data_IF_784780332955
#
_entry.id   IF_784780332955
#
_cell.length_a   1.000
_cell.length_b   1.000
_cell.length_c   1.000
_cell.angle_alpha   90.00
_cell.angle_beta   90.00
_cell.angle_gamma   90.00
#
_symmetry.space_group_name_H-M   'P 1'
#
loop_
_entity.id
_entity.type
_entity.pdbx_description
1 polymer ?
#
# COMPACT_ATOMS: atom_id res chain seq x y z
N UNK A 1 -14.19 20.48 -3.34
CA UNK A 1 -14.22 19.62 -3.04
C UNK A 1 -12.64 19.92 -2.12
N UNK A 2 -12.78 19.27 -0.93
CA UNK A 2 -11.38 19.14 -0.03
C UNK A 2 -10.78 18.28 -0.78
N UNK A 3 -8.69 18.02 -0.77
CA UNK A 3 -8.70 16.92 -1.30
C UNK A 3 -8.09 16.25 -0.27
N UNK A 4 -8.65 14.80 -0.85
CA UNK A 4 -8.40 13.49 -0.04
C UNK A 4 -6.90 13.21 0.45
N UNK A 5 -6.06 13.78 -0.45
CA UNK A 5 -4.46 13.68 -0.56
C UNK A 5 -4.12 14.72 -1.32
N UNK A 6 -2.90 15.72 -0.71
CA UNK A 6 -2.59 16.46 -1.25
C UNK A 6 -0.92 16.12 -1.20
N UNK A 7 0.02 15.90 -2.08
CA UNK A 7 1.32 15.49 -1.92
C UNK A 7 2.57 16.87 -1.57
N UNK A 8 1.85 17.98 -1.56
CA UNK A 8 2.39 19.22 -1.59
C UNK A 8 2.21 19.99 -0.34
N UNK A 9 1.22 19.16 1.00
CA UNK A 9 1.47 19.15 2.60
C UNK A 9 1.90 18.95 2.84
N UNK A 10 2.73 19.07 3.92
CA UNK A 10 3.25 18.41 5.32
C UNK A 10 2.01 17.44 5.66
N UNK A 11 3.19 16.35 6.32
CA UNK A 11 4.24 15.74 6.12
C UNK A 11 4.18 15.07 4.63
N UNK A 12 3.52 14.53 3.64
CA UNK A 12 3.47 14.32 2.22
C UNK A 12 4.79 14.64 1.65
N UNK A 13 4.88 15.84 1.15
CA UNK A 13 5.94 16.63 0.35
C UNK A 13 7.23 16.34 1.52
N UNK A 14 7.24 16.59 2.62
CA UNK A 14 8.84 15.83 3.85
C UNK A 14 9.59 14.36 3.26
N UNK A 15 8.50 13.63 2.42
CA UNK A 15 8.88 12.12 2.85
C UNK A 15 8.82 11.30 1.18
N UNK A 16 8.14 12.25 0.25
CA UNK A 16 7.37 12.40 -1.09
C UNK A 16 8.99 11.33 -2.04
N UNK A 17 10.03 11.79 -1.71
CA UNK A 17 11.35 11.16 -2.55
C UNK A 17 11.05 9.54 -1.26
N UNK A 18 11.01 9.44 -0.13
CA UNK A 18 10.72 8.01 0.21
C UNK A 18 10.13 7.47 -0.11
N UNK A 19 8.57 8.17 -0.36
CA UNK A 19 7.55 7.30 -0.76
C UNK A 19 7.72 6.69 -2.35
N UNK A 20 8.66 7.30 -3.05
CA UNK A 20 8.64 6.99 -4.74
C UNK A 20 9.76 5.86 -4.59
N UNK A 21 10.42 5.87 -3.93
CA UNK A 21 11.24 4.54 -3.76
C UNK A 21 11.03 2.98 -3.93
N UNK A 22 11.40 2.59 -5.20
CA UNK A 22 11.41 1.11 -5.00
C UNK A 22 13.23 0.61 -4.51
N UNK A 23 12.50 -0.50 -3.61
CA UNK A 23 13.34 -1.21 -3.25
C UNK A 23 14.08 -2.37 -4.44
N UNK A 24 13.30 -2.93 -5.37
CA UNK A 24 13.82 -3.91 -5.92
C UNK A 24 14.79 -2.63 -7.09
N UNK A 25 14.86 -2.55 -7.86
CA UNK A 25 15.71 -1.42 -8.72
C UNK A 25 16.62 -0.75 -7.73
N UNK A 26 16.34 -0.33 -6.76
CA UNK A 26 17.01 1.43 -5.88
C UNK A 26 16.70 2.29 -6.99
N UNK A 27 16.04 3.05 -7.51
CA UNK A 27 15.28 3.93 -8.13
C UNK A 27 13.63 3.99 -7.80
N UNK A 28 13.18 5.26 -8.50
CA UNK A 28 11.74 5.19 -8.21
C UNK A 28 10.96 4.53 -8.80
N UNK A 29 9.71 4.10 -8.55
CA UNK A 29 8.71 3.46 -8.92
C UNK A 29 7.96 4.24 -10.50
N UNK A 30 7.85 3.43 -11.50
CA UNK A 30 7.48 3.99 -12.75
C UNK A 30 5.92 4.47 -12.91
N UNK A 31 5.71 5.10 -13.42
CA UNK A 31 4.39 5.25 -13.82
C UNK A 31 3.25 4.22 -14.11
N UNK A 32 4.04 2.91 -14.89
CA UNK A 32 3.08 1.93 -15.75
C UNK A 32 1.96 1.88 -16.23
N UNK A 33 1.64 3.41 -16.74
CA UNK A 33 0.37 4.04 -17.12
C UNK A 33 0.35 4.79 -18.14
N UNK A 34 -0.03 4.72 -19.12
CA UNK A 34 -0.46 5.74 -20.11
C UNK A 34 -1.27 6.59 -20.11
N UNK A 35 -1.88 7.11 -18.64
CA UNK A 35 -3.26 7.77 -18.49
C UNK A 35 -2.39 9.45 -18.57
N UNK A 36 -1.10 9.78 -18.20
CA UNK A 36 -0.33 10.56 -18.09
C UNK A 36 0.30 11.01 -19.54
N UNK A 37 0.61 10.05 -19.90
CA UNK A 37 1.21 10.90 -21.79
C UNK A 37 1.19 12.27 -22.06
N UNK A 38 0.13 12.50 -22.30
CA UNK A 38 -0.34 13.85 -22.76
C UNK A 38 0.43 15.22 -21.70
N UNK A 39 1.17 14.92 -20.60
CA UNK A 39 1.83 15.71 -20.10
C UNK A 39 3.13 16.16 -20.23
N UNK A 40 3.29 14.92 -21.12
CA UNK A 40 5.03 14.85 -21.98
C UNK A 40 5.66 13.97 -21.68
N UNK A 41 6.89 13.89 -21.99
CA UNK A 41 8.06 12.62 -22.38
C UNK A 41 8.12 12.34 -21.01
N UNK A 42 8.51 13.00 -19.21
CA UNK A 42 7.92 12.91 -18.53
C UNK A 42 7.08 11.81 -17.92
N UNK A 43 5.92 11.88 -18.42
CA UNK A 43 5.17 10.81 -18.07
C UNK A 43 4.47 9.93 -18.42
N UNK A 44 5.24 9.28 -19.18
CA UNK A 44 4.95 8.22 -20.32
C UNK A 44 4.88 6.80 -19.24
N UNK A 45 4.46 5.97 -19.60
CA UNK A 45 4.18 4.51 -18.81
C UNK A 45 5.73 4.06 -18.71
N UNK A 46 6.65 4.08 -19.09
CA UNK A 46 8.20 3.87 -18.39
C UNK A 46 8.76 4.73 -17.50
N UNK A 47 8.67 5.37 -17.35
CA UNK A 47 9.47 6.83 -16.72
C UNK A 47 9.03 6.91 -15.12
N UNK A 48 10.46 6.54 -14.70
CA UNK A 48 10.50 6.86 -13.11
C UNK A 48 9.45 7.96 -12.94
N UNK A 49 8.79 8.10 -11.45
CA UNK A 49 7.89 8.96 -10.94
C UNK A 49 9.31 10.10 -10.32
N UNK A 50 8.89 11.12 -11.01
CA UNK A 50 9.81 12.12 -10.18
C UNK A 50 9.48 13.39 -9.01
N UNK A 51 9.47 13.33 -8.33
CA UNK A 51 8.89 14.16 -6.56
C UNK A 51 9.06 15.84 -7.24
N UNK A 52 9.82 16.16 -7.80
CA UNK A 52 9.82 17.30 -8.87
C UNK A 52 9.10 17.45 -9.74
N UNK A 53 8.76 16.69 -10.63
CA UNK A 53 7.86 16.86 -11.32
C UNK A 53 6.38 16.95 -11.12
N UNK A 54 6.10 15.75 -9.88
CA UNK A 54 4.63 15.93 -9.02
C UNK A 54 4.84 17.25 -8.43
N UNK A 55 5.25 17.70 -7.39
CA UNK A 55 5.26 18.68 -6.89
C UNK A 55 5.32 20.23 -7.48
N UNK A 56 5.66 20.16 -9.42
CA UNK A 56 5.30 21.01 -9.96
C UNK A 56 3.29 20.90 -10.65
N UNK A 57 2.75 19.68 -10.26
CA UNK A 57 1.61 19.27 -10.73
C UNK A 57 1.23 18.80 -9.60
N UNK A 58 0.56 19.09 -8.79
CA UNK A 58 0.56 18.85 -7.56
C UNK A 58 -1.24 18.29 -7.71
N UNK A 59 -1.83 18.57 -8.72
CA UNK A 59 -3.40 18.20 -9.18
C UNK A 59 -3.18 16.52 -9.89
N UNK A 60 -2.12 15.92 -10.45
CA UNK A 60 -1.87 14.75 -11.13
C UNK A 60 -2.24 13.12 -10.22
N UNK A 61 -1.44 13.42 -8.96
CA UNK A 61 -2.03 12.61 -7.75
C UNK A 61 -2.95 12.81 -6.50
N UNK A 62 -4.28 12.40 -7.64
CA UNK A 62 -5.13 12.26 -6.48
C UNK A 62 -5.94 10.64 -6.71
N UNK A 63 -6.59 10.82 -6.13
CA UNK A 63 -8.11 9.27 -5.25
C UNK A 63 -8.64 9.28 -6.26
N UNK A 64 -8.83 7.83 -7.05
CA UNK A 64 -9.48 7.61 -8.29
C UNK A 64 -10.80 8.72 -8.57
N UNK A 65 -11.57 8.59 -6.99
CA UNK A 65 -12.82 8.93 -6.62
C UNK A 65 -12.95 10.17 -7.15
N UNK A 66 -11.51 11.39 -6.97
CA UNK A 66 -11.52 12.94 -7.50
C UNK A 66 -10.82 12.70 -8.96
N UNK A 67 -10.70 11.56 -9.61
CA UNK A 67 -10.92 11.96 -11.70
C UNK A 67 -12.52 12.01 -11.88
N UNK A 68 -11.74 12.24 -13.22
CA UNK A 68 -13.71 12.97 -14.04
C UNK A 68 -13.95 11.26 -14.39
N UNK A 69 -15.23 11.36 -14.49
CA UNK A 69 -15.99 9.87 -14.33
C UNK A 69 -15.42 9.45 -16.03
N UNK A 70 -15.05 10.40 -17.02
CA UNK A 70 -14.13 9.67 -18.16
C UNK A 70 -13.05 9.00 -18.04
N UNK A 71 -12.45 9.10 -17.24
CA UNK A 71 -10.97 8.56 -16.73
C UNK A 71 -10.96 7.68 -15.83
N UNK A 72 -11.94 7.94 -15.08
CA UNK A 72 -12.58 6.59 -13.89
C UNK A 72 -12.89 5.17 -14.68
N UNK A 73 -13.78 5.64 -15.77
CA UNK A 73 -14.53 4.93 -16.83
C UNK A 73 -13.48 4.33 -18.05
N UNK A 74 -12.46 4.93 -18.16
CA UNK A 74 -11.54 4.45 -19.24
C UNK A 74 -10.49 3.58 -18.85
N UNK A 75 -10.34 3.78 -17.36
CA UNK A 75 -9.46 3.14 -16.86
C UNK A 75 -9.70 1.86 -16.63
N UNK A 76 -11.27 1.62 -15.61
CA UNK A 76 -12.10 0.65 -15.45
C UNK A 76 -11.45 -0.97 -17.00
N UNK A 77 -11.91 -0.13 -18.22
CA UNK A 77 -12.15 -0.60 -19.28
C UNK A 77 -10.63 -1.31 -19.27
N UNK A 78 -9.89 -0.01 -19.52
CA UNK A 78 -8.33 -0.42 -20.07
C UNK A 78 -7.03 -1.31 -19.28
N UNK A 79 -7.58 -0.90 -17.66
CA UNK A 79 -6.59 -1.32 -16.68
C UNK A 79 -7.08 -2.32 -15.93
N UNK A 80 -8.33 -2.58 -16.26
CA UNK A 80 -9.43 -3.36 -15.14
C UNK A 80 -8.98 -3.12 -13.60
N UNK A 81 -8.85 -1.27 -13.84
CA UNK A 81 -9.25 -0.89 -11.75
C UNK A 81 -10.85 -1.53 -11.89
N UNK A 82 -10.71 -1.73 -10.69
CA UNK A 82 -12.49 -2.24 -9.81
C UNK A 82 -12.06 -1.21 -8.39
N UNK A 83 -13.02 -0.58 -8.40
CA UNK A 83 -13.87 -0.18 -6.94
C UNK A 83 -14.40 -1.11 -5.47
N UNK A 84 -13.48 -1.18 -5.22
CA UNK A 84 -14.30 -2.09 -3.49
C UNK A 84 -14.62 -1.14 -2.19
N UNK A 85 -15.91 -1.22 -2.39
CA UNK A 85 -16.60 -0.16 -1.68
C UNK A 85 -16.30 -0.15 0.18
N UNK A 86 -16.30 0.67 0.78
CA UNK A 86 -16.22 0.16 2.21
C UNK A 86 -16.64 -0.72 2.77
N UNK A 87 -18.03 -0.97 2.36
CA UNK A 87 -18.87 -2.03 3.24
C UNK A 87 -18.36 -3.40 2.82
N UNK A 88 -17.74 -3.72 1.34
CA UNK A 88 -17.50 -5.01 0.84
C UNK A 88 -16.21 -5.22 1.61
N UNK A 89 -14.76 -4.30 1.70
CA UNK A 89 -14.15 -4.29 2.40
C UNK A 89 -14.02 -5.06 3.54
N UNK A 90 -15.55 -3.86 4.43
CA UNK A 90 -15.07 -4.51 5.99
C UNK A 90 -15.74 -5.91 5.81
N UNK A 91 -16.87 -6.42 5.19
CA UNK A 91 -16.92 -7.74 4.87
C UNK A 91 -15.98 -8.76 4.63
N UNK A 92 -15.12 -8.64 3.89
CA UNK A 92 -14.02 -9.57 4.03
C UNK A 92 -12.95 -9.94 5.54
N UNK A 93 -12.49 -8.44 5.90
CA UNK A 93 -11.92 -8.08 6.69
C UNK A 93 -12.64 -8.89 7.77
N UNK A 94 -14.04 -8.53 8.40
CA UNK A 94 -14.75 -9.34 8.83
C UNK A 94 -14.14 -10.72 9.21
N UNK A 95 -14.61 -11.61 7.94
CA UNK A 95 -14.14 -13.11 7.80
C UNK A 95 -12.61 -13.24 8.33
N UNK A 96 -12.12 -12.41 7.99
CA UNK A 96 -10.75 -12.48 8.09
C UNK A 96 -10.25 -12.42 9.79
N UNK A 97 -11.39 -11.87 10.23
CA UNK A 97 -11.12 -11.44 12.12
C UNK A 97 -11.65 -12.59 12.54
N UNK A 98 -12.79 -13.47 11.83
CA UNK A 98 -13.54 -14.30 12.71
C UNK A 98 -12.87 -15.38 12.22
N UNK A 99 -12.13 -15.96 11.33
CA UNK A 99 -11.07 -16.85 11.22
C UNK A 99 -10.14 -17.10 12.80
N UNK A 100 -9.50 -15.63 12.80
CA UNK A 100 -8.38 -15.61 13.67
C UNK A 100 -8.78 -15.91 15.18
N UNK A 101 -10.25 -14.96 15.82
CA UNK A 101 -10.71 -14.76 16.72
C UNK A 101 -11.71 -16.03 17.11
N UNK A 102 -11.89 -16.68 16.40
CA UNK A 102 -13.26 -17.78 16.37
C UNK A 102 -14.66 -17.46 16.86
N UNK A 103 -15.18 -16.07 16.63
CA UNK A 103 -16.35 -15.54 16.45
C UNK A 103 -16.80 -14.11 15.63
N UNK A 104 -17.64 -14.04 15.44
CA UNK A 104 -18.25 -12.44 14.77
C UNK A 104 -18.22 -11.36 15.58
N UNK A 105 -18.41 -10.25 14.73
CA UNK A 105 -18.68 -9.01 15.83
C UNK A 105 -17.23 -8.65 16.02
N UNK A 106 -16.23 -8.50 15.80
CA UNK A 106 -15.05 -8.66 16.56
C UNK A 106 -15.13 -6.82 16.79
N UNK A 107 -14.71 -6.30 15.42
CA UNK A 107 -14.66 -4.40 15.25
C UNK A 107 -15.65 -3.93 15.24
N UNK A 108 -16.59 -4.56 14.22
CA UNK A 108 -17.90 -3.72 13.95
C UNK A 108 -18.85 -5.33 13.45
N UNK A 109 -19.85 -4.69 13.91
CA UNK A 109 -21.39 -5.64 12.82
C UNK A 109 -21.85 -5.03 11.84
N UNK A 110 -21.86 -5.74 10.57
CA UNK A 110 -22.42 -5.21 9.43
C UNK A 110 -23.65 -4.84 9.24
N UNK A 111 -24.79 -3.58 8.77
CA UNK A 111 -26.15 -3.44 8.93
C UNK A 111 -26.65 -3.95 7.41
N UNK A 112 -27.81 -3.96 7.05
CA UNK A 112 -28.29 -4.57 6.19
C UNK A 112 -28.30 -3.51 4.69
N UNK A 113 -28.02 -1.66 5.15
CA UNK A 113 -28.07 -1.14 4.70
C UNK A 113 -26.52 -0.48 4.14
N UNK A 114 -25.78 -1.28 4.15
CA UNK A 114 -24.31 -1.14 4.08
C UNK A 114 -22.98 -0.63 4.81
N UNK A 115 -24.11 -0.23 5.97
CA UNK A 115 -23.56 0.57 7.33
C UNK A 115 -23.17 -0.54 8.00
N UNK A 116 -21.75 0.05 9.39
CA UNK A 116 -21.55 -0.68 9.82
C UNK A 116 -21.51 0.00 11.40
N UNK A 117 -22.12 -0.77 12.23
CA UNK A 117 -22.33 -0.29 13.79
C UNK A 117 -20.54 -1.24 14.61
N UNK A 118 -20.03 0.07 15.17
CA UNK A 118 -18.87 -0.16 15.64
C UNK A 118 -18.77 -0.47 17.17
N UNK A 119 -17.85 -1.62 17.35
CA UNK A 119 -17.65 -2.32 18.64
C UNK A 119 -16.95 -1.37 19.21
N UNK A 120 -18.05 -0.50 20.68
CA UNK A 120 -16.97 -0.15 21.38
C UNK A 120 -16.15 -0.01 22.43
N UNK A 121 -16.48 -1.27 22.88
CA UNK A 121 -15.99 -1.92 23.84
C UNK A 121 -14.52 -2.38 23.40
N UNK A 122 -13.63 -2.12 24.50
CA UNK A 122 -12.33 -3.21 24.07
C UNK A 122 -12.35 -4.30 23.70
N UNK A 123 -11.55 -4.92 22.52
CA UNK A 123 -11.39 -5.88 21.98
C UNK A 123 -10.90 -7.49 22.97
N UNK A 124 -11.58 -8.38 23.48
CA UNK A 124 -11.09 -9.55 24.32
C UNK A 124 -10.63 -10.77 22.69
N UNK A 125 -9.70 -11.05 23.49
CA UNK A 125 -8.80 -12.04 23.30
C UNK A 125 -9.02 -13.53 23.31
N UNK A 126 -9.11 -14.27 22.80
CA UNK A 126 -9.28 -16.05 22.90
C UNK A 126 -8.62 -16.26 24.20
N UNK A 127 -8.44 -17.47 25.03
CA UNK A 127 -7.67 -17.81 25.83
C UNK A 127 -6.03 -17.56 25.72
N UNK A 128 -5.87 -18.54 24.63
CA UNK A 128 -4.28 -19.03 24.26
C UNK A 128 -3.92 -17.94 23.05
N UNK A 129 -4.81 -16.64 22.73
CA UNK A 129 -4.03 -15.17 22.12
C UNK A 129 -4.07 -14.08 22.52
N UNK A 130 -2.81 -14.30 22.19
CA UNK A 130 -2.55 -12.36 23.08
C UNK A 130 -2.68 -11.40 21.59
N UNK A 131 -2.92 -10.50 22.00
CA UNK A 131 -3.14 -9.34 21.47
C UNK A 131 -1.61 -9.04 20.39
N UNK A 132 -0.62 -9.35 20.54
CA UNK A 132 0.64 -9.39 19.95
C UNK A 132 0.58 -10.00 19.09
N UNK A 133 -0.60 -11.26 18.60
CA UNK A 133 -0.26 -12.33 17.54
C UNK A 133 -0.98 -11.76 16.67
N UNK A 134 -2.31 -10.94 16.75
CA UNK A 134 -2.78 -10.39 16.19
C UNK A 134 -2.55 -9.01 15.47
N UNK A 135 -1.85 -8.43 16.44
CA UNK A 135 -0.54 -7.15 15.27
C UNK A 135 0.50 -7.54 14.50
N UNK A 136 1.26 -8.99 14.69
CA UNK A 136 2.12 -9.62 14.31
C UNK A 136 1.47 -10.58 12.76
N UNK A 137 0.10 -10.65 12.67
CA UNK A 137 -0.19 -11.53 11.95
C UNK A 137 0.15 -10.67 10.41
N UNK A 138 0.81 -11.33 9.47
CA UNK A 138 1.03 -11.21 8.52
C UNK A 138 -0.09 -11.35 7.14
N UNK A 139 -0.26 -9.83 6.11
CA UNK A 139 -1.31 -9.53 6.18
C UNK A 139 -0.86 -8.84 4.42
N UNK A 140 -1.30 -9.44 3.05
CA UNK A 140 -0.94 -9.05 2.17
C UNK A 140 -2.34 -9.18 1.46
N UNK A 141 -2.43 -7.54 0.82
CA UNK A 141 -3.37 -6.92 -0.07
C UNK A 141 -2.73 -7.29 -1.66
N UNK A 142 -3.06 -8.11 -1.95
CA UNK A 142 -2.82 -8.69 -3.87
C UNK A 142 -3.15 -7.25 -4.74
N UNK A 143 -2.86 -6.40 -5.72
CA UNK A 143 -3.38 -5.77 -6.49
C UNK A 143 -3.86 -4.76 -5.85
N UNK A 144 -3.51 -3.97 -4.86
CA UNK A 144 -4.26 -3.49 -3.76
C UNK A 144 -4.79 -1.65 -4.29
N UNK A 145 -4.62 -1.19 -5.64
CA UNK A 145 -4.75 -0.02 -5.78
C UNK A 145 -4.37 0.67 -4.80
N UNK A 146 -5.64 1.54 -4.25
CA UNK A 146 -5.19 2.48 -3.13
C UNK A 146 -5.18 1.96 -1.57
N UNK A 147 -4.99 0.57 -1.65
CA UNK A 147 -4.69 -0.04 -0.41
C UNK A 147 -6.21 -0.38 0.49
N UNK A 148 -7.74 -0.17 0.05
CA UNK A 148 -8.81 -0.04 0.60
C UNK A 148 -8.91 -1.01 1.69
N UNK A 149 -8.58 -2.38 1.90
CA UNK A 149 -8.44 -3.95 2.30
C UNK A 149 -7.38 -3.39 3.48
N UNK A 150 -6.10 -3.04 3.75
CA UNK A 150 -5.22 -2.49 4.95
C UNK A 150 -5.39 -0.83 5.84
N UNK A 151 -5.92 0.06 4.90
CA UNK A 151 -6.24 1.36 5.44
C UNK A 151 -7.47 1.80 4.65
N UNK A 152 -8.47 2.75 5.65
CA UNK A 152 -9.62 3.52 5.21
C UNK A 152 -10.23 4.05 5.47
N UNK A 153 -8.94 5.10 5.12
CA UNK A 153 -9.69 6.74 5.88
C UNK A 153 -10.88 7.44 5.05
N UNK A 154 -11.01 6.90 3.57
CA UNK A 154 -12.77 7.37 3.22
C UNK A 154 -12.87 5.96 2.48
N UNK A 155 -14.26 6.10 2.26
CA UNK A 155 -14.71 5.48 1.55
C UNK A 155 -14.11 5.64 0.02
N UNK A 156 -14.35 4.39 -0.78
CA UNK A 156 -13.18 5.11 -2.38
C UNK A 156 -14.71 4.85 -3.34
N UNK A 157 -15.45 4.58 -3.06
CA UNK A 157 -17.10 5.05 -3.94
C UNK A 157 -17.51 6.08 -3.51
N UNK A 158 -17.36 6.92 -2.77
CA UNK A 158 -17.96 8.08 -2.26
C UNK A 158 -17.59 8.93 -1.85
N UNK A 159 -15.74 8.87 -1.78
CA UNK A 159 -15.01 9.40 -1.02
C UNK A 159 -15.24 10.02 0.24
N UNK A 160 -16.67 9.94 1.06
CA UNK A 160 -16.55 10.35 2.11
C UNK A 160 -15.68 9.72 3.57
N UNK A 161 -15.14 10.84 4.21
CA UNK A 161 -13.95 10.08 5.08
C UNK A 161 -14.71 9.40 6.15
N UNK A 162 -13.83 8.50 7.05
CA UNK A 162 -14.58 7.62 7.85
C UNK A 162 -13.21 7.74 9.06
N UNK A 163 -14.54 8.71 10.34
CA UNK A 163 -13.81 9.46 11.13
C UNK A 163 -14.90 9.38 12.47
N UNK A 164 -14.45 8.63 13.42
CA UNK A 164 -13.08 9.25 14.19
C UNK A 164 -11.78 7.50 13.50
N UNK A 165 -11.05 7.43 13.34
CA UNK A 165 -10.11 6.54 13.44
C UNK A 165 -10.48 4.97 13.78
N UNK A 166 -11.60 4.51 14.95
CA UNK A 166 -12.28 3.49 15.88
C UNK A 166 -13.02 2.83 14.91
N UNK A 167 -14.03 3.74 13.73
CA UNK A 167 -15.02 3.44 12.79
C UNK A 167 -14.29 2.71 11.44
N UNK A 168 -12.97 3.27 11.20
CA UNK A 168 -12.11 2.42 10.18
C UNK A 168 -12.16 0.78 9.98
N UNK A 169 -12.31 0.29 8.75
CA UNK A 169 -12.72 -1.11 8.68
C UNK A 169 -11.30 -1.92 7.84
N UNK A 170 -10.25 -0.96 7.46
CA UNK A 170 -8.75 -1.69 7.16
C UNK A 170 -8.00 -2.82 7.69
N UNK A 171 -7.14 -3.41 7.61
CA UNK A 171 -6.65 -4.47 8.53
C UNK A 171 -5.45 -3.89 9.44
N UNK A 172 -4.91 -2.95 8.44
CA UNK A 172 -4.00 -1.80 9.51
C UNK A 172 -4.89 -1.14 10.48
N UNK A 173 -5.76 -0.57 10.39
CA UNK A 173 -6.33 0.21 11.05
C UNK A 173 -7.37 -0.27 12.22
N UNK A 174 -7.34 -1.74 12.20
CA UNK A 174 -7.98 -3.10 13.07
C UNK A 174 -6.58 -3.31 13.67
N UNK A 175 -5.51 -3.46 13.69
CA UNK A 175 -4.42 -3.48 14.33
C UNK A 175 -3.88 -2.26 14.90
N UNK A 176 -3.75 -1.29 14.21
CA UNK A 176 -3.91 0.14 15.07
C UNK A 176 -4.79 0.33 16.11
N UNK A 177 -6.08 0.05 15.75
CA UNK A 177 -6.78 -0.25 17.19
C UNK A 177 -6.33 -0.74 18.24
N UNK A 178 -6.04 -2.41 17.91
CA UNK A 178 -5.52 -3.16 19.17
C UNK A 178 -4.71 -2.58 20.11
N UNK A 179 -3.41 -1.74 19.19
CA UNK A 179 -2.60 -1.39 20.15
C UNK A 179 -2.74 -0.36 20.53
N UNK A 180 -4.01 0.75 19.99
CA UNK A 180 -4.29 1.90 21.43
C UNK A 180 -5.20 1.29 22.16
N UNK A 181 -5.43 0.00 22.62
CA UNK A 181 -6.50 -0.67 23.54
C UNK A 181 -5.89 -1.18 24.20
N UNK A 182 -4.60 -1.75 24.04
CA UNK A 182 -3.28 -2.46 25.05
C UNK A 182 -2.15 -1.49 25.42
N UNK A 183 -1.91 -0.63 24.96
CA UNK A 183 -0.24 0.21 25.16
C UNK A 183 -0.78 1.37 26.12
N UNK A 184 0.04 1.69 27.28
CA UNK A 184 0.01 3.11 28.16
C UNK A 184 1.10 3.65 28.03
N UNK A 185 2.21 3.57 27.47
CA UNK A 185 3.13 4.50 26.96
C UNK A 185 3.67 4.12 25.76
N UNK A 186 4.00 6.26 25.69
CA UNK A 186 4.70 6.27 23.85
C UNK A 186 5.73 5.22 23.70
N UNK A 187 6.22 4.69 23.99
CA UNK A 187 7.46 3.41 23.95
C UNK A 187 6.95 2.22 23.65
N UNK A 188 6.01 1.70 24.30
CA UNK A 188 5.33 0.65 23.86
C UNK A 188 4.10 0.50 22.52
N UNK A 189 3.50 1.75 22.74
CA UNK A 189 2.76 2.06 21.60
C UNK A 189 3.31 2.52 20.27
N UNK A 190 4.71 3.39 19.95
CA UNK A 190 4.99 3.11 19.15
C UNK A 190 5.85 1.87 18.67
N UNK A 191 6.35 1.20 19.89
CA UNK A 191 6.93 0.24 18.84
C UNK A 191 5.66 -1.10 18.06
N UNK A 192 4.48 -1.02 18.95
CA UNK A 192 3.38 -2.10 18.30
C UNK A 192 2.80 -1.62 17.40
N UNK A 193 2.74 -0.06 16.95
CA UNK A 193 2.37 0.76 15.89
C UNK A 193 3.28 0.29 14.71
N UNK A 194 4.40 0.35 14.67
CA UNK A 194 5.53 0.18 14.05
C UNK A 194 5.44 -1.47 13.72
N UNK A 195 5.51 -2.49 14.41
CA UNK A 195 4.95 -3.51 14.08
C UNK A 195 3.73 -4.22 13.22
N UNK A 196 2.45 -3.20 13.58
CA UNK A 196 1.71 -3.69 12.81
C UNK A 196 1.89 -2.60 11.38
N UNK A 197 2.58 -1.88 11.28
CA UNK A 197 2.80 -1.66 10.03
C UNK A 197 4.36 -2.91 9.06
N UNK A 198 4.89 -3.26 9.78
CA UNK A 198 6.24 -4.51 9.21
C UNK A 198 4.86 -5.70 8.89
N UNK A 199 3.77 -5.86 9.88
CA UNK A 199 2.98 -7.16 9.28
C UNK A 199 2.03 -7.00 8.42
N UNK A 200 1.92 -5.61 7.56
CA UNK A 200 0.96 -4.91 6.54
C UNK A 200 1.93 -4.99 5.22
N UNK A 201 1.28 -5.49 4.18
CA UNK A 201 1.92 -5.51 3.04
C UNK A 201 1.00 -5.51 1.68
N UNK A 202 1.45 -4.78 0.83
CA UNK A 202 0.63 -4.80 -0.67
C UNK A 202 1.11 -4.77 -1.51
N UNK A 203 0.80 -5.21 -2.50
CA UNK A 203 1.36 -4.79 -3.96
C UNK A 203 0.58 -4.22 -5.20
N UNK A 204 0.84 -3.23 -6.18
CA UNK A 204 0.40 -3.28 -7.14
C UNK A 204 1.16 -2.67 -8.52
N UNK A 205 0.29 -3.10 -9.78
CA UNK A 205 1.19 -2.74 -10.72
C UNK A 205 1.27 -1.04 -11.46
N UNK A 206 0.18 -0.73 -11.35
CA UNK A 206 0.20 1.39 -11.48
C UNK A 206 1.50 2.33 -10.37
N UNK A 207 1.95 3.07 -11.04
CA UNK A 207 2.80 3.64 -10.04
C UNK A 207 1.98 5.04 -9.00
N UNK A 208 1.08 5.11 -9.70
CA UNK A 208 -0.25 6.16 -9.62
C UNK A 208 -0.67 5.57 -8.25
N UNK A 209 -1.35 4.74 -8.14
CA UNK A 209 -1.68 3.93 -7.19
C UNK A 209 -1.23 3.35 -6.30
N UNK A 210 0.35 2.39 -6.26
CA UNK A 210 1.37 2.37 -4.99
C UNK A 210 1.49 3.86 -4.84
N UNK A 211 1.82 5.19 -5.05
CA UNK A 211 1.57 6.30 -4.13
C UNK A 211 0.69 6.20 -3.86
N UNK A 212 -0.79 6.22 -4.26
CA UNK A 212 -1.45 6.70 -3.26
C UNK A 212 -1.68 5.85 -1.92
N UNK A 213 -1.85 4.91 -1.97
CA UNK A 213 -1.74 3.32 -1.36
C UNK A 213 -0.67 3.97 -0.16
N UNK A 214 0.45 4.15 -0.49
CA UNK A 214 1.59 4.95 0.52
C UNK A 214 1.44 5.79 1.16
N UNK A 215 0.64 6.69 0.54
CA UNK A 215 0.10 7.64 1.11
C UNK A 215 -0.87 7.50 2.56
N UNK A 216 -1.56 7.10 1.82
CA UNK A 216 -3.20 6.71 2.52
C UNK A 216 -2.50 5.64 3.92
N UNK A 217 -1.27 4.94 3.64
CA UNK A 217 -0.81 4.13 5.03
C UNK A 217 0.19 5.60 6.11
N UNK A 218 0.47 6.25 5.20
CA UNK A 218 1.18 7.50 6.27
C UNK A 218 0.61 8.38 6.78
N UNK A 219 -0.67 9.13 6.25
CA UNK A 219 -1.46 9.44 6.38
C UNK A 219 -2.39 9.10 7.99
N UNK A 220 -2.21 7.42 7.49
CA UNK A 220 -3.51 6.31 8.60
C UNK A 220 -2.30 6.61 9.69
N UNK A 221 -0.87 6.49 9.53
CA UNK A 221 -0.05 6.58 11.13
C UNK A 221 -0.04 7.69 12.10
N UNK A 222 -0.33 8.93 11.17
CA UNK A 222 -0.18 10.43 11.50
C UNK A 222 -1.84 10.31 12.20
N UNK A 223 -3.02 10.16 12.05
CA UNK A 223 -4.07 10.09 12.42
C UNK A 223 -4.14 9.10 13.75
N UNK A 224 -3.64 8.09 13.88
CA UNK A 224 -3.42 7.20 15.05
C UNK A 224 -2.91 7.90 15.74
N UNK A 225 -1.53 8.59 15.38
CA UNK A 225 -0.50 9.42 16.09
C UNK A 225 -1.14 10.44 16.90
N UNK A 226 -1.85 11.10 16.22
CA UNK A 226 -2.60 12.30 16.75
C UNK A 226 -3.76 12.41 17.68
N UNK A 227 -4.37 11.12 17.22
CA UNK A 227 -5.48 10.62 18.12
C UNK A 227 -4.78 10.10 19.56
N UNK A 228 -3.61 9.99 19.46
CA UNK A 228 -3.15 9.26 20.88
C UNK A 228 -2.08 10.13 21.90
N UNK A 229 -1.36 11.01 21.05
CA UNK A 229 -0.58 11.99 21.07
C UNK A 229 -0.38 13.30 21.36
N UNK A 230 -1.46 13.95 20.64
CA UNK A 230 -2.25 15.29 20.11
C UNK A 230 -0.91 15.99 19.95
N UNK A 231 -0.48 15.59 18.68
CA UNK A 231 1.22 16.15 18.69
C UNK A 231 1.12 15.13 17.41
N UNK A 232 2.35 16.21 16.42
CA UNK A 232 3.10 15.37 15.24
C UNK A 232 4.28 14.92 15.51
N UNK A 233 4.30 13.05 14.72
CA UNK A 233 5.63 12.98 15.30
C UNK A 233 6.53 13.67 14.30
N UNK A 234 8.05 13.32 15.11
CA UNK A 234 9.24 13.85 14.52
C UNK A 234 9.54 13.77 13.67
N UNK A 235 10.32 14.73 12.54
CA UNK A 235 10.99 14.20 11.28
C UNK A 235 11.25 12.97 10.86
N UNK A 236 12.59 11.91 12.04
CA UNK A 236 13.08 11.18 12.07
C UNK A 236 12.14 9.85 11.97
N UNK A 237 10.78 9.79 12.87
CA UNK A 237 9.80 8.84 12.87
C UNK A 237 9.40 8.93 11.53
N UNK A 238 9.21 9.81 10.85
CA UNK A 238 8.47 10.36 9.50
C UNK A 238 9.21 9.42 8.39
N UNK A 239 10.59 9.65 8.83
CA UNK A 239 11.24 9.31 7.62
C UNK A 239 11.14 7.61 7.85
N UNK A 240 11.39 7.25 8.95
CA UNK A 240 11.38 5.76 9.26
C UNK A 240 10.38 5.16 8.83
N UNK A 241 8.78 6.00 9.09
CA UNK A 241 7.87 4.81 8.56
C UNK A 241 7.74 4.79 7.51
N UNK A 242 7.81 6.15 6.42
CA UNK A 242 7.68 6.51 5.07
C UNK A 242 8.55 5.34 4.37
N UNK A 243 9.75 5.04 4.78
CA UNK A 243 10.93 3.56 4.46
C UNK A 243 10.20 2.24 4.63
N UNK A 244 9.52 2.33 5.63
CA UNK A 244 8.76 0.93 5.99
C UNK A 244 7.73 0.74 5.48
N UNK A 245 7.23 2.00 5.18
CA UNK A 245 6.07 1.73 3.58
C UNK A 245 6.29 1.58 2.11
N UNK A 246 7.20 2.11 1.70
CA UNK A 246 7.90 1.68 0.91
C UNK A 246 8.56 0.79 0.81
N UNK A 247 9.23 -0.23 1.57
CA UNK A 247 9.26 -1.31 1.82
C UNK A 247 7.90 -2.87 1.38
N UNK A 248 7.17 -2.08 2.45
CA UNK A 248 5.96 -2.85 2.29
C UNK A 248 4.36 -2.55 1.35
N UNK A 249 4.74 -1.69 0.76
CA UNK A 249 3.89 -1.61 -0.45
C UNK A 249 4.66 -1.16 -1.59
N UNK A 250 4.67 -2.51 -2.68
CA UNK A 250 5.95 -2.18 -4.09
C UNK A 250 4.84 -2.26 -5.07
N UNK A 251 5.77 -1.90 -5.65
CA UNK A 251 4.84 -1.59 -7.18
C UNK A 251 5.52 -3.31 -8.08
N UNK A 252 4.53 -4.17 -8.60
CA UNK A 252 4.96 -5.44 -9.22
C UNK A 252 3.49 -5.68 -10.28
N UNK A 253 4.15 -6.15 -11.36
CA UNK A 253 3.69 -7.47 -12.14
C UNK A 253 3.40 -8.74 -11.26
N UNK A 254 1.84 -9.15 -10.95
CA UNK A 254 1.61 -9.71 -10.08
C UNK A 254 1.85 -11.04 -10.75
N UNK A 255 1.81 -11.31 -12.13
CA UNK A 255 1.71 -12.39 -13.05
C UNK A 255 3.17 -12.73 -13.17
N UNK A 256 4.49 -12.13 -13.02
CA UNK A 256 5.80 -12.62 -13.41
C UNK A 256 6.35 -12.00 -12.10
N UNK A 257 5.94 -11.70 -10.62
CA UNK A 257 6.81 -11.32 -9.90
C UNK A 257 7.95 -10.51 -9.75
N UNK A 258 7.67 -9.67 -11.46
CA UNK A 258 9.03 -8.80 -11.23
C UNK A 258 8.59 -6.93 -11.60
N UNK A 259 9.52 -5.92 -11.52
CA UNK A 259 9.09 -4.82 -11.65
C UNK A 259 8.35 -4.93 -13.18
N UNK A 260 7.51 -4.04 -13.07
CA UNK A 260 6.44 -3.78 -14.39
C UNK A 260 7.76 -3.44 -15.55
N UNK A 261 7.13 -3.97 -16.97
CA UNK A 261 8.03 -3.47 -18.24
C UNK A 261 9.69 -4.30 -18.34
N UNK A 262 9.53 -5.29 -17.44
CA UNK A 262 10.92 -6.09 -17.34
C UNK A 262 10.33 -7.08 -18.60
N UNK A 263 11.72 -7.51 -19.26
CA UNK A 263 11.32 -9.06 -19.73
C UNK A 263 10.73 -9.82 -18.86
N UNK A 264 10.03 -10.95 -19.23
CA UNK A 264 10.44 -12.81 -18.17
C UNK A 264 11.41 -12.79 -17.93
N UNK A 265 11.79 -13.33 -16.51
CA UNK A 265 13.00 -13.74 -15.83
C UNK A 265 13.29 -15.02 -16.47
N UNK A 266 14.31 -15.58 -17.17
CA UNK A 266 14.23 -16.67 -17.67
C UNK A 266 15.37 -17.27 -16.44
N UNK A 267 14.78 -18.16 -15.92
CA UNK A 267 16.17 -18.61 -14.76
C UNK A 267 17.32 -19.37 -15.57
N UNK A 268 16.92 -20.19 -16.80
CA UNK A 268 17.93 -20.56 -17.53
C UNK A 268 17.75 -20.02 -19.15
N UNK A 269 18.47 -18.63 -19.01
CA UNK A 269 18.96 -18.53 -20.64
C UNK A 269 19.61 -19.09 -21.54
N UNK A 270 18.81 -19.88 -22.61
CA UNK A 270 18.93 -21.16 -23.61
C UNK A 270 20.28 -20.21 -24.36
N UNK A 271 21.65 -20.40 -24.09
CA UNK A 271 22.48 -19.53 -25.21
C UNK A 271 21.93 -19.99 -26.94
N UNK A 272 21.51 -18.46 -27.31
CA UNK A 272 21.39 -18.94 -28.95
C UNK A 272 22.89 -18.71 -29.55
N UNK A 273 22.64 -19.83 -30.62
CA UNK A 273 23.92 -19.37 -31.42
C UNK A 273 24.42 -17.67 -31.54
N UNK A 274 24.12 -17.10 -31.79
CA UNK A 274 24.07 -15.24 -31.81
C UNK A 274 25.12 -15.31 -30.67
N UNK A 275 24.68 -15.07 -29.16
CA UNK A 275 25.11 -15.09 -28.03
C UNK A 275 27.03 -16.16 -27.73
N UNK A 276 26.63 -17.40 -28.74
CA UNK A 276 27.78 -18.02 -28.49
C UNK A 276 29.06 -17.33 -29.75
N UNK A 277 28.64 -16.51 -30.73
CA UNK A 277 29.36 -15.53 -31.41
C UNK A 277 29.52 -14.28 -31.52
N UNK A 278 29.23 -13.71 -29.64
CA UNK A 278 29.30 -12.63 -29.19
C UNK A 278 28.69 -11.89 -30.50
N UNK A 279 27.62 -11.60 -31.12
CA UNK A 279 26.84 -10.50 -31.67
C UNK A 279 25.79 -10.49 -30.98
N UNK A 280 25.93 -9.33 -30.32
CA UNK A 280 24.86 -8.15 -29.49
C UNK A 280 23.67 -8.03 -30.36
N UNK A 281 22.86 -8.30 -29.96
CA UNK A 281 21.24 -8.13 -30.68
C UNK A 281 21.33 -6.61 -30.56
N UNK A 282 21.38 -5.17 -31.31
CA UNK A 282 21.04 -4.16 -31.27
C UNK A 282 19.57 -3.93 -30.89
N UNK A 283 18.95 -4.36 -31.12
CA UNK A 283 17.57 -4.53 -30.89
C UNK A 283 16.71 -4.95 -29.31
N UNK A 284 17.86 -5.38 -28.53
CA UNK A 284 17.89 -5.79 -27.26
C UNK A 284 17.78 -4.32 -26.17
N UNK A 285 17.06 -3.35 -26.18
CA UNK A 285 17.29 -2.50 -25.67
C UNK A 285 15.95 -2.40 -24.48
N UNK A 286 15.11 -3.72 -24.45
CA UNK A 286 14.40 -4.40 -23.39
C UNK A 286 15.05 -4.32 -22.08
N UNK A 287 14.63 -3.95 -21.23
CA UNK A 287 14.99 -4.03 -19.32
C UNK A 287 15.40 -5.39 -18.82
N UNK A 288 15.84 -6.33 -18.33
CA UNK A 288 16.07 -7.50 -18.02
C UNK A 288 15.38 -7.09 -17.01
N UNK A 289 14.09 -8.23 -16.42
CA UNK A 289 13.35 -8.56 -15.28
C UNK A 289 13.54 -8.37 -14.28
N UNK A 290 13.78 -7.47 -13.28
CA UNK A 290 14.38 -7.73 -12.13
C UNK A 290 13.01 -8.21 -10.76
N UNK A 291 13.65 -9.00 -10.48
CA UNK A 291 12.44 -9.77 -9.14
C UNK A 291 11.95 -8.90 -7.92
N UNK A 292 10.86 -8.82 -7.77
CA UNK A 292 10.26 -7.93 -7.04
C UNK A 292 11.05 -8.35 -5.61
N UNK A 293 11.41 -7.65 -4.47
CA UNK A 293 12.06 -7.24 -3.62
C UNK A 293 11.45 -7.18 -2.28
N UNK A 294 11.36 -7.97 -1.41
CA UNK A 294 10.08 -7.16 0.12
C UNK A 294 11.13 -7.26 1.27
N UNK A 295 10.80 -6.82 2.15
CA UNK A 295 11.88 -6.97 3.66
C UNK A 295 10.74 -7.87 4.53
N UNK A 296 11.05 -8.94 4.97
CA UNK A 296 10.99 -9.84 6.00
C UNK A 296 11.62 -9.14 7.09
N UNK A 297 10.24 -8.23 8.14
CA UNK A 297 10.83 -7.60 9.16
C UNK A 297 11.14 -8.26 10.56
N UNK A 298 10.78 -9.71 10.63
CA UNK A 298 10.60 -10.68 11.63
C UNK A 298 12.26 -11.72 11.40
N UNK A 299 12.77 -11.91 9.91
CA UNK A 299 13.99 -12.48 10.05
C UNK A 299 15.03 -11.43 9.90
N UNK A 300 14.95 -10.07 9.78
CA UNK A 300 15.12 -8.61 9.39
C UNK A 300 16.48 -9.35 8.30
N UNK A 301 15.71 -9.18 7.20
CA UNK A 301 16.29 -10.23 5.70
C UNK A 301 15.24 -9.55 4.30
N UNK A 302 15.75 -8.97 3.42
CA UNK A 302 15.29 -8.32 2.51
C UNK A 302 15.42 -10.29 1.30
N UNK A 303 13.98 -10.65 0.99
CA UNK A 303 13.96 -11.49 0.13
C UNK A 303 13.29 -11.10 -1.35
N UNK A 304 13.36 -11.83 -2.44
CA UNK A 304 12.68 -12.33 -3.56
C UNK A 304 11.18 -12.83 -3.33
N UNK A 305 10.34 -12.17 -3.81
CA UNK A 305 8.85 -11.94 -3.39
C UNK A 305 8.80 -13.51 -4.19
N UNK A 306 9.00 -13.84 -5.29
CA UNK A 306 8.97 -15.38 -6.20
C UNK A 306 9.17 -16.40 -5.09
N UNK A 307 10.54 -16.00 -3.88
CA UNK A 307 10.77 -17.14 -3.49
C UNK A 307 10.01 -17.69 -2.09
N UNK A 308 9.08 -17.02 -1.88
CA UNK A 308 8.14 -17.25 -0.78
C UNK A 308 6.55 -17.88 -1.07
N UNK A 309 6.53 -17.61 -2.42
CA UNK A 309 5.16 -18.00 -2.56
C UNK A 309 5.78 -19.51 -2.73
N UNK A 310 6.86 -20.20 -2.80
CA UNK A 310 7.43 -21.60 -3.13
C UNK A 310 7.59 -22.45 -1.72
N UNK A 311 6.89 -21.33 -0.51
CA UNK A 311 7.18 -22.07 1.03
C UNK A 311 5.87 -22.77 1.17
#
# INVERSE_FOLDING_TARGET
MEKLIDISSYPVANVLDLLLQDKSTKKNIIWATDTYEEYGEGFTDKVQMDANALLRRTDIIRPRIQKSLEAQAQRTRKKAEVFTPAWLCNRMNNHCDEDWFGRTGIFNTENEDHTWIVTERKIEFPKRKKWQHYVDSRRLEITCGEAPYLVSRYDVSTGELIVPPIRRIGMLDRKLRIVNENTDTYEDWLKWAIRAFEASYGYEYQGDNVLIARINLLLTFLDYYDERWERLPDEKLLQQMANKIAWNIWQMDGLKDTVPLGKPYEEYKQMSLFDIFGIEDENDDTPEAVPCRIFNWRSNASLKFMDIKEM
#
